data_IF_466134400977
#
_entry.id   IF_466134400977
#
_cell.length_a   1.000
_cell.length_b   1.000
_cell.length_c   1.000
_cell.angle_alpha   90.00
_cell.angle_beta   90.00
_cell.angle_gamma   90.00
#
_symmetry.space_group_name_H-M   'P 1'
#
loop_
_entity.id
_entity.type
_entity.pdbx_description
1 polymer ?
#
# COMPACT_ATOMS: atom_id res chain seq x y z
N UNK A 1 23.00 -10.51 18.26
CA UNK A 1 24.74 -9.87 18.02
C UNK A 1 24.92 -8.69 17.52
N UNK A 2 24.93 -6.96 18.41
CA UNK A 2 25.15 -5.99 17.76
C UNK A 2 26.81 -5.60 16.98
N UNK A 3 26.39 -6.07 15.56
CA UNK A 3 27.71 -5.68 14.98
C UNK A 3 27.55 -3.79 14.84
N UNK A 4 28.79 -3.58 15.27
CA UNK A 4 28.81 -2.25 15.18
C UNK A 4 29.92 -1.69 13.49
N UNK A 5 29.90 -0.43 13.65
CA UNK A 5 30.20 -0.28 12.21
C UNK A 5 29.07 -0.74 10.96
N UNK A 6 30.65 -0.70 9.48
CA UNK A 6 29.76 -0.63 8.27
C UNK A 6 29.15 -2.55 8.19
N UNK A 7 29.50 -3.73 8.96
CA UNK A 7 29.06 -4.93 8.88
C UNK A 7 27.48 -4.88 9.62
N UNK A 8 27.02 -4.13 10.75
CA UNK A 8 26.02 -4.31 11.56
C UNK A 8 25.04 -3.56 9.73
N UNK A 9 25.19 -2.52 9.36
CA UNK A 9 24.28 -1.78 8.23
C UNK A 9 24.37 -2.95 7.37
N UNK A 10 25.47 -3.79 6.66
CA UNK A 10 25.50 -4.74 5.85
C UNK A 10 24.80 -6.18 6.53
N UNK A 11 24.40 -6.42 7.42
CA UNK A 11 23.75 -7.60 7.85
C UNK A 11 22.25 -7.09 7.88
N UNK A 12 21.61 -5.97 8.29
CA UNK A 12 20.71 -5.22 8.27
C UNK A 12 20.10 -5.33 6.90
N UNK A 13 20.95 -5.01 6.26
CA UNK A 13 20.66 -4.94 4.37
C UNK A 13 20.21 -6.06 4.02
N UNK A 14 20.99 -7.21 4.30
CA UNK A 14 20.83 -8.08 3.86
C UNK A 14 19.41 -8.65 4.36
N UNK A 15 19.50 -8.67 5.49
CA UNK A 15 18.18 -9.31 6.48
C UNK A 15 17.32 -8.71 5.86
N UNK A 16 16.85 -7.53 5.46
CA UNK A 16 16.03 -6.52 4.73
C UNK A 16 15.66 -6.94 3.81
N UNK A 17 16.57 -7.45 2.89
CA UNK A 17 16.04 -7.94 1.38
C UNK A 17 15.54 -9.37 1.23
N UNK A 18 16.09 -10.17 2.36
CA UNK A 18 15.94 -11.72 2.65
C UNK A 18 14.34 -10.79 2.93
N UNK A 19 13.82 -10.64 3.93
CA UNK A 19 12.66 -10.17 4.69
C UNK A 19 11.69 -9.75 2.83
N UNK A 20 11.97 -8.91 2.72
CA UNK A 20 11.26 -8.47 1.81
C UNK A 20 11.11 -9.48 0.50
N UNK A 21 11.82 -10.25 0.02
CA UNK A 21 11.70 -11.71 -0.99
C UNK A 21 10.93 -12.55 -0.25
N UNK A 22 10.74 -13.30 1.21
CA UNK A 22 10.02 -13.88 1.63
C UNK A 22 8.72 -13.08 1.71
N UNK A 23 8.49 -11.94 2.07
CA UNK A 23 7.32 -11.21 1.51
C UNK A 23 6.43 -11.17 0.63
N UNK A 24 7.23 -11.09 -0.41
CA UNK A 24 6.75 -11.12 -2.16
C UNK A 24 6.59 -13.09 -2.25
N UNK A 25 7.25 -14.23 -2.01
CA UNK A 25 6.67 -15.02 -2.08
C UNK A 25 5.57 -15.52 -1.56
N UNK A 26 5.09 -15.23 0.27
CA UNK A 26 4.07 -15.50 0.58
C UNK A 26 2.85 -14.58 0.48
N UNK A 27 3.25 -13.47 -0.63
CA UNK A 27 2.06 -12.50 -1.18
C UNK A 27 1.79 -13.71 -2.67
N UNK A 28 2.23 -14.01 -3.21
CA UNK A 28 1.90 -14.83 -4.50
C UNK A 28 1.49 -16.18 -3.80
N UNK A 29 2.19 -16.72 -2.58
CA UNK A 29 1.26 -17.95 -2.24
C UNK A 29 -0.21 -18.01 -1.74
N UNK A 30 -0.45 -16.64 -0.89
CA UNK A 30 -1.35 -16.30 -0.23
C UNK A 30 -2.51 -16.03 -1.20
N UNK A 31 -2.35 -15.20 -2.48
CA UNK A 31 -2.78 -14.71 -3.37
C UNK A 31 -3.61 -16.00 -4.10
N UNK A 32 -2.54 -17.20 -4.30
CA UNK A 32 -2.87 -18.23 -4.69
C UNK A 32 -4.04 -19.01 -4.23
N UNK A 33 -4.09 -19.32 -2.91
CA UNK A 33 -4.78 -19.71 -1.74
C UNK A 33 -6.14 -18.87 -1.38
N UNK A 34 -6.28 -17.61 -1.76
CA UNK A 34 -7.26 -17.01 -1.84
C UNK A 34 -7.60 -16.73 -2.83
N UNK A 35 -8.14 -17.95 -3.95
CA UNK A 35 -8.47 -17.81 -5.53
C UNK A 35 -8.37 -16.67 -6.30
N UNK A 36 -6.82 -16.07 -6.08
CA UNK A 36 -6.38 -15.06 -6.70
C UNK A 36 -6.99 -13.62 -5.75
N UNK A 37 -8.16 -12.99 -6.62
CA UNK A 37 -8.91 -11.83 -6.18
C UNK A 37 -8.86 -11.67 -4.95
N UNK A 38 -9.43 -12.90 -4.29
CA UNK A 38 -9.75 -12.59 -2.66
C UNK A 38 -8.54 -12.82 -2.18
N UNK A 39 -7.45 -13.21 -2.38
CA UNK A 39 -6.03 -13.52 -1.81
C UNK A 39 -5.66 -11.99 -1.92
N UNK A 40 -5.98 -10.78 -3.09
CA UNK A 40 -4.80 -10.22 -3.22
C UNK A 40 -5.07 -8.77 -2.19
N UNK A 41 -6.13 -8.32 -1.74
CA UNK A 41 -6.59 -7.66 -0.75
C UNK A 41 -5.62 -7.86 0.51
N UNK A 42 -5.85 -9.43 1.43
CA UNK A 42 -5.68 -9.62 2.85
C UNK A 42 -4.03 -9.73 2.70
N UNK A 43 -3.36 -10.12 1.61
CA UNK A 43 -1.89 -10.84 1.50
C UNK A 43 -1.48 -9.23 1.64
N UNK A 44 -1.99 -8.18 0.70
CA UNK A 44 -1.67 -6.87 0.76
C UNK A 44 -1.43 -6.37 2.38
N UNK A 45 -2.82 -6.16 3.25
CA UNK A 45 -2.67 -5.89 4.35
C UNK A 45 -1.71 -6.26 5.30
N UNK A 46 -1.31 -7.78 5.39
CA UNK A 46 -0.44 -8.42 6.39
C UNK A 46 1.20 -8.10 5.80
N UNK A 47 1.38 -7.87 4.40
CA UNK A 47 2.55 -7.47 4.01
C UNK A 47 3.00 -5.65 5.01
N UNK A 48 1.62 -5.00 4.43
CA UNK A 48 1.91 -3.39 5.10
C UNK A 48 2.11 -3.60 6.85
N UNK A 49 1.44 -4.65 7.12
CA UNK A 49 1.39 -4.75 8.72
C UNK A 49 3.02 -5.28 9.57
N UNK A 50 2.97 -6.13 8.60
CA UNK A 50 4.55 -6.70 8.72
C UNK A 50 5.70 -5.70 8.84
N UNK A 51 5.86 -5.33 7.70
CA UNK A 51 6.69 -3.95 7.32
C UNK A 51 6.78 -2.99 8.14
N UNK A 52 5.33 -2.30 8.68
CA UNK A 52 5.52 -1.56 9.94
C UNK A 52 6.30 -1.94 11.04
N UNK A 53 6.13 -3.41 11.58
CA UNK A 53 6.52 -3.95 12.78
C UNK A 53 7.95 -3.95 12.26
N UNK A 54 8.58 -4.62 11.32
CA UNK A 54 10.02 -4.08 10.78
C UNK A 54 10.79 -2.98 10.80
N UNK A 55 9.86 -1.74 10.79
CA UNK A 55 10.09 -0.33 10.47
C UNK A 55 9.96 0.25 12.32
N UNK A 56 9.47 -0.54 13.16
CA UNK A 56 9.38 0.10 14.61
C UNK A 56 10.48 -0.85 15.23
N UNK A 57 11.27 -1.89 14.61
CA UNK A 57 12.28 -2.16 15.40
C UNK A 57 12.50 -3.82 15.71
N UNK A 58 11.53 -4.64 14.78
CA UNK A 58 11.00 -6.23 14.85
C UNK A 58 11.61 -6.73 14.09
N UNK A 59 12.95 -7.46 14.76
CA UNK A 59 14.05 -8.31 13.75
C UNK A 59 13.69 -9.77 13.63
N UNK A 60 12.18 -10.08 14.10
CA UNK A 60 12.73 -11.61 14.58
C UNK A 60 11.28 -12.34 13.25
N UNK A 61 12.73 -12.29 12.34
CA UNK A 61 11.81 -12.91 10.75
C UNK A 61 10.59 -14.39 11.03
N UNK A 62 10.99 -15.11 12.21
CA UNK A 62 9.72 -16.25 12.30
C UNK A 62 8.51 -15.34 13.01
N UNK A 63 8.87 -14.85 13.46
CA UNK A 63 7.60 -14.26 14.45
C UNK A 63 6.84 -12.87 13.68
N UNK A 64 7.54 -12.24 12.81
CA UNK A 64 7.10 -11.55 11.43
C UNK A 64 6.37 -12.52 10.11
N UNK A 65 6.97 -13.14 9.93
CA UNK A 65 6.06 -14.82 9.30
C UNK A 65 4.88 -15.17 9.54
N UNK A 66 5.08 -15.37 10.86
CA UNK A 66 3.75 -15.94 11.71
C UNK A 66 2.86 -14.76 11.80
N UNK A 67 3.50 -13.75 12.34
CA UNK A 67 2.21 -12.70 12.03
C UNK A 67 1.90 -12.47 11.02
N UNK A 68 2.25 -12.48 9.75
CA UNK A 68 1.99 -12.52 8.42
C UNK A 68 0.64 -13.60 7.60
N UNK A 69 0.66 -14.77 8.17
CA UNK A 69 0.00 -15.83 8.26
C UNK A 69 -1.36 -15.53 9.11
N UNK A 70 -1.07 -14.74 10.63
CA UNK A 70 -2.21 -14.74 11.29
C UNK A 70 -3.21 -13.35 10.65
N UNK A 71 -2.72 -12.42 10.52
CA UNK A 71 -2.93 -11.18 10.04
C UNK A 71 -3.65 -11.68 8.74
N UNK A 72 -3.39 -12.16 7.93
CA UNK A 72 -3.90 -12.44 6.67
C UNK A 72 -5.31 -13.76 6.94
N UNK A 73 -5.51 -14.28 7.64
CA UNK A 73 -6.66 -15.18 8.39
C UNK A 73 -7.69 -14.45 8.71
N UNK A 74 -6.76 -13.56 9.86
CA UNK A 74 -8.04 -12.85 10.70
C UNK A 74 -8.97 -11.34 9.47
N UNK A 75 -7.86 -10.98 8.81
CA UNK A 75 -8.69 -9.95 7.93
C UNK A 75 -9.32 -10.59 6.50
N UNK A 76 -8.81 -11.49 6.15
CA UNK A 76 -9.39 -12.16 4.63
C UNK A 76 -10.82 -11.59 4.30
N UNK A 77 -11.75 -11.36 5.59
CA UNK A 77 -13.11 -11.14 5.37
C UNK A 77 -13.33 -9.66 4.97
N UNK A 78 -12.59 -9.03 5.98
CA UNK A 78 -12.81 -7.29 5.82
C UNK A 78 -12.35 -6.92 5.00
N UNK A 79 -11.05 -7.52 5.00
CA UNK A 79 -10.38 -6.88 3.60
C UNK A 79 -11.02 -7.12 2.46
N UNK A 80 -11.28 -7.68 1.59
CA UNK A 80 -11.89 -8.15 0.60
C UNK A 80 -13.09 -7.34 0.53
N UNK A 81 -13.86 -7.15 1.51
CA UNK A 81 -15.05 -6.06 1.10
C UNK A 81 -14.22 -4.55 0.69
N UNK A 82 -13.26 -4.14 1.27
CA UNK A 82 -12.78 -3.11 0.52
C UNK A 82 -12.01 -3.43 -0.56
N UNK A 83 -11.39 -4.46 -0.88
CA UNK A 83 -10.75 -4.76 -2.33
C UNK A 83 -11.78 -4.62 -3.14
N UNK A 84 -13.49 -5.32 -2.55
CA UNK A 84 -14.41 -5.40 -3.93
C UNK A 84 -15.09 -3.54 -4.14
N UNK A 85 -15.11 -3.29 -3.14
CA UNK A 85 -15.65 -1.73 -3.32
C UNK A 85 -14.61 -1.11 -4.51
N UNK A 86 -13.05 -0.85 -3.77
CA UNK A 86 -12.32 -0.35 -4.61
C UNK A 86 -12.36 -1.33 -6.08
N UNK A 87 -12.27 -2.31 -6.30
CA UNK A 87 -12.87 -2.81 -7.89
C UNK A 87 -13.88 -2.56 -8.67
N UNK A 88 -15.51 -2.23 -7.79
CA UNK A 88 -16.34 -1.96 -8.56
C UNK A 88 -16.06 -0.31 -9.01
N UNK A 89 -15.63 0.83 -7.93
CA UNK A 89 -15.66 2.06 -8.57
C UNK A 89 -14.61 2.16 -9.72
N UNK A 90 -13.40 1.25 -9.12
CA UNK A 90 -12.77 1.61 -10.31
C UNK A 90 -12.82 1.04 -12.03
N UNK A 91 -13.47 -0.18 -11.67
CA UNK A 91 -14.72 -0.50 -13.10
C UNK A 91 -15.33 0.39 -13.59
N UNK A 92 -16.30 1.41 -12.59
CA UNK A 92 -17.18 2.26 -13.04
C UNK A 92 -16.35 3.01 -13.63
N UNK A 93 -15.64 4.13 -13.11
CA UNK A 93 -14.47 4.70 -13.33
C UNK A 93 -14.15 4.74 -15.37
N UNK A 94 -13.58 3.20 -15.20
CA UNK A 94 -13.34 3.60 -16.56
C UNK A 94 -14.03 3.11 -17.91
N UNK A 95 -15.53 2.38 -16.88
CA UNK A 95 -16.66 2.62 -18.29
C UNK A 95 -16.97 4.25 -18.89
N UNK A 96 -17.12 4.85 -17.75
CA UNK A 96 -17.16 6.06 -17.27
C UNK A 96 -16.36 6.84 -18.75
N UNK A 97 -15.45 6.22 -18.35
CA UNK A 97 -14.42 7.37 -18.89
C UNK A 97 -14.56 7.04 -21.12
N UNK A 98 -14.47 5.27 -21.12
CA UNK A 98 -14.91 4.82 -22.10
C UNK A 98 -16.25 5.92 -23.29
N UNK A 99 -17.23 6.02 -22.20
CA UNK A 99 -18.63 6.42 -22.39
C UNK A 99 -18.16 8.29 -22.53
N UNK A 100 -17.66 9.06 -21.95
CA UNK A 100 -17.49 10.35 -21.85
C UNK A 100 -16.32 10.68 -23.36
N UNK A 101 -15.26 9.60 -23.19
CA UNK A 101 -14.44 10.23 -24.59
C UNK A 101 -15.23 10.25 -25.79
N UNK A 102 -16.34 9.80 -25.81
CA UNK A 102 -16.68 9.65 -27.30
C UNK A 102 -18.46 10.89 -26.89
N UNK A 103 -18.29 11.60 -26.36
CA UNK A 103 -18.96 13.15 -26.49
C UNK A 103 -18.20 14.07 -26.76
N UNK A 104 -18.77 14.59 -27.37
CA UNK A 104 -18.32 15.88 -28.44
C UNK A 104 -18.87 17.03 -27.90
N UNK A 105 -18.07 17.94 -27.73
CA UNK A 105 -18.62 19.60 -27.46
C UNK A 105 -18.58 20.42 -26.09
N UNK A 106 -18.94 21.31 -25.67
CA UNK A 106 -18.48 21.61 -23.96
C UNK A 106 -19.20 20.94 -23.38
N UNK A 107 -20.01 20.08 -23.00
CA UNK A 107 -20.82 18.94 -22.67
C UNK A 107 -19.71 17.93 -22.44
N UNK A 108 -19.23 17.41 -23.44
CA UNK A 108 -18.06 16.47 -23.21
C UNK A 108 -17.01 17.03 -22.53
N UNK A 109 -16.09 18.14 -22.42
CA UNK A 109 -14.88 18.50 -21.77
C UNK A 109 -15.26 19.31 -20.52
N UNK A 110 -17.22 19.60 -19.70
CA UNK A 110 -17.39 19.52 -18.88
C UNK A 110 -17.93 17.97 -17.89
N UNK A 111 -17.76 17.02 -18.45
CA UNK A 111 -17.92 15.49 -18.02
C UNK A 111 -16.92 14.92 -17.79
N UNK A 112 -15.93 15.27 -18.57
CA UNK A 112 -14.44 14.96 -19.04
C UNK A 112 -13.48 15.18 -17.80
N UNK A 113 -13.86 16.64 -17.19
CA UNK A 113 -13.17 17.24 -16.30
C UNK A 113 -13.89 16.89 -14.59
N UNK A 114 -14.74 16.47 -14.73
CA UNK A 114 -15.67 16.09 -13.65
C UNK A 114 -15.24 14.86 -13.15
N UNK A 115 -15.12 13.36 -14.30
CA UNK A 115 -14.38 12.12 -14.26
C UNK A 115 -13.43 12.05 -14.04
N UNK A 116 -12.12 13.51 -14.73
CA UNK A 116 -10.59 13.27 -14.16
C UNK A 116 -10.70 13.41 -12.86
N UNK A 117 -11.31 14.53 -11.88
CA UNK A 117 -11.10 14.85 -10.73
C UNK A 117 -11.29 14.09 -9.57
N UNK A 118 -12.63 13.17 -10.00
CA UNK A 118 -13.03 11.74 -9.23
C UNK A 118 -11.94 10.76 -9.39
N UNK A 119 -11.51 10.52 -10.75
CA UNK A 119 -10.02 9.29 -10.93
C UNK A 119 -9.08 10.13 -9.89
N UNK A 120 -8.89 11.30 -9.85
CA UNK A 120 -7.72 11.58 -9.13
C UNK A 120 -7.82 11.50 -7.54
N UNK A 121 -8.96 11.44 -7.23
CA UNK A 121 -9.21 11.27 -5.61
C UNK A 121 -9.56 9.72 -5.38
N UNK A 122 -9.97 8.94 -6.00
CA UNK A 122 -10.14 7.62 -6.59
C UNK A 122 -8.44 7.01 -6.14
N UNK A 123 -7.83 7.56 -7.10
CA UNK A 123 -6.17 7.31 -7.21
C UNK A 123 -5.43 7.53 -5.89
N UNK A 124 -5.51 8.33 -5.68
CA UNK A 124 -4.88 9.35 -3.81
C UNK A 124 -5.49 8.29 -3.32
N UNK A 125 -6.67 8.31 -3.25
CA UNK A 125 -7.65 6.93 -2.09
C UNK A 125 -7.10 5.95 -2.15
N UNK A 126 -6.96 4.75 -3.43
CA UNK A 126 -6.33 3.70 -3.44
C UNK A 126 -5.00 3.89 -3.19
N UNK A 127 -4.27 4.88 -3.19
CA UNK A 127 -3.06 4.85 -3.08
C UNK A 127 -2.16 4.45 -1.42
N UNK A 128 -3.38 5.02 -0.74
CA UNK A 128 -2.94 5.55 0.53
C UNK A 128 -3.89 4.83 1.93
N UNK A 129 -5.06 4.16 1.26
CA UNK A 129 -5.90 3.06 1.60
C UNK A 129 -5.38 2.26 2.73
N UNK A 130 -4.52 1.03 2.39
CA UNK A 130 -3.99 0.10 2.28
C UNK A 130 -2.80 0.63 3.67
N UNK A 131 -2.28 1.60 3.31
CA UNK A 131 -1.36 2.06 4.62
C UNK A 131 -2.25 3.02 5.87
N UNK A 132 -3.36 3.34 5.84
CA UNK A 132 -4.14 3.24 6.78
C UNK A 132 -4.90 2.56 7.69
N UNK A 133 -5.36 1.12 6.90
CA UNK A 133 -5.66 0.57 6.87
C UNK A 133 -4.59 -0.85 7.99
N UNK A 134 -3.58 -0.76 7.11
CA UNK A 134 -2.38 -1.09 8.32
C UNK A 134 -1.72 0.06 9.65
N UNK A 135 -2.84 1.15 9.56
CA UNK A 135 -2.11 1.78 10.92
C UNK A 135 -3.03 2.21 11.91
N UNK A 136 -4.61 2.42 11.75
CA UNK A 136 -5.73 2.13 12.18
C UNK A 136 -6.73 1.26 12.35
N UNK A 137 -7.21 1.21 13.56
CA UNK A 137 -8.22 0.19 13.29
C UNK A 137 -9.77 1.34 13.27
N UNK A 138 -10.24 1.55 12.58
CA UNK A 138 -11.64 2.42 12.10
C UNK A 138 -12.53 1.72 11.72
N UNK A 139 -13.74 1.77 11.48
CA UNK A 139 -14.83 1.32 11.27
C UNK A 139 -14.75 1.61 9.70
N UNK A 140 -15.17 0.52 9.09
CA UNK A 140 -15.53 0.56 7.56
C UNK A 140 -15.38 1.64 6.45
N UNK A 141 -16.45 2.33 6.38
CA UNK A 141 -17.10 3.36 5.71
C UNK A 141 -15.62 4.62 6.23
N UNK A 142 -15.05 4.83 7.31
CA UNK A 142 -14.16 5.79 7.73
C UNK A 142 -12.82 5.43 6.81
N UNK A 143 -12.16 4.48 6.16
CA UNK A 143 -11.01 4.06 5.69
C UNK A 143 -11.09 5.07 4.55
N UNK A 144 -11.94 5.05 3.56
CA UNK A 144 -12.03 5.40 2.34
C UNK A 144 -12.09 7.23 2.63
N UNK A 145 -12.97 7.90 3.42
CA UNK A 145 -13.00 9.46 3.91
C UNK A 145 -11.52 10.02 4.80
N UNK A 146 -10.92 8.77 5.53
CA UNK A 146 -9.88 9.00 6.27
C UNK A 146 -8.42 8.86 5.20
N UNK A 147 -8.38 8.10 3.99
CA UNK A 147 -7.57 8.19 3.29
C UNK A 147 -7.38 9.07 2.22
N UNK A 148 -8.61 9.70 1.54
CA UNK A 148 -8.73 10.98 1.02
C UNK A 148 -8.23 12.15 2.10
N UNK A 149 -8.70 12.46 3.00
CA UNK A 149 -8.07 13.27 3.79
C UNK A 149 -6.73 13.53 4.18
N UNK A 150 -6.11 12.62 4.53
CA UNK A 150 -5.18 12.32 5.00
C UNK A 150 -3.88 12.48 3.91
N UNK A 151 -4.30 12.01 2.69
CA UNK A 151 -3.90 12.83 1.11
C UNK A 151 -3.80 14.43 0.82
N UNK A 152 -4.97 15.09 1.11
CA UNK A 152 -5.14 16.21 0.82
C UNK A 152 -4.22 17.01 2.50
N UNK A 153 -4.93 16.18 3.56
CA UNK A 153 -3.75 17.12 4.87
C UNK A 153 -2.71 16.79 4.73
N UNK A 154 -1.72 15.98 3.92
CA UNK A 154 -0.29 16.00 3.53
C UNK A 154 -0.20 15.34 2.63
N UNK A 155 -0.52 16.78 1.40
CA UNK A 155 -0.03 16.22 0.15
C UNK A 155 1.10 16.40 -0.55
N UNK A 156 2.74 17.28 0.42
CA UNK A 156 3.58 16.82 0.42
C UNK A 156 3.97 15.05 0.39
N UNK A 157 3.63 14.26 1.09
CA UNK A 157 3.60 12.96 1.19
C UNK A 157 3.12 12.54 -0.23
N UNK A 158 2.33 12.86 -0.54
CA UNK A 158 1.12 12.45 -1.56
C UNK A 158 2.06 12.06 -2.88
N UNK A 159 2.67 13.44 -3.16
CA UNK A 159 3.26 13.74 -4.24
C UNK A 159 4.51 13.24 -4.08
N UNK A 160 5.11 12.52 -3.14
CA UNK A 160 6.73 11.75 -2.79
C UNK A 160 6.28 10.58 -2.88
N UNK A 161 5.43 10.30 -2.62
CA UNK A 161 5.02 8.65 -2.90
C UNK A 161 4.70 8.27 -4.08
N UNK A 162 4.29 9.04 -4.80
CA UNK A 162 3.58 9.19 -6.23
C UNK A 162 4.60 9.44 -7.04
N UNK A 163 5.58 10.28 -6.66
CA UNK A 163 6.80 10.44 -7.17
C UNK A 163 7.89 9.03 -7.32
N UNK A 164 7.92 8.33 -5.66
CA UNK A 164 8.41 6.94 -5.32
C UNK A 164 8.39 6.26 -6.51
N UNK A 165 6.56 5.66 -6.65
CA UNK A 165 6.36 5.17 -7.04
C UNK A 165 5.95 4.76 -8.62
N UNK A 166 6.13 6.03 -9.09
CA UNK A 166 7.05 6.52 -10.47
C UNK A 166 8.68 6.23 -10.96
N UNK A 167 9.55 6.49 -10.15
CA UNK A 167 10.72 5.83 -10.09
C UNK A 167 11.00 3.92 -9.38
N UNK A 168 10.29 3.85 -9.05
CA UNK A 168 10.29 1.97 -8.45
C UNK A 168 9.26 1.60 -10.12
N UNK A 169 8.34 1.95 -10.59
CA UNK A 169 7.71 1.67 -11.84
C UNK A 169 8.96 1.57 -13.19
N UNK A 170 9.86 2.85 -13.04
CA UNK A 170 10.60 3.15 -14.04
C UNK A 170 11.95 2.03 -14.05
N UNK A 171 12.24 1.55 -12.66
CA UNK A 171 13.68 0.47 -12.57
C UNK A 171 12.83 -0.74 -12.47
N UNK A 172 11.20 -1.45 -12.50
CA UNK A 172 10.84 -2.40 -12.76
C UNK A 172 10.56 -2.73 -13.79
N UNK A 173 10.67 -1.25 -15.12
CA UNK A 173 9.96 -1.72 -16.59
C UNK A 173 11.39 -1.93 -16.95
N UNK A 174 12.55 -1.43 -16.46
CA UNK A 174 14.03 -1.36 -17.18
C UNK A 174 14.70 -3.30 -16.78
N UNK A 175 14.16 -3.42 -15.77
CA UNK A 175 14.72 -4.83 -14.85
C UNK A 175 13.04 -5.89 -14.67
N UNK A 176 12.68 -6.37 -15.30
CA UNK A 176 11.43 -7.25 -15.30
C UNK A 176 11.08 -8.28 -14.66
N UNK A 177 12.46 -9.00 -14.26
CA UNK A 177 13.15 -10.26 -13.64
C UNK A 177 12.94 -9.56 -11.94
N UNK A 178 12.88 -8.55 -11.59
CA UNK A 178 12.67 -8.06 -10.11
C UNK A 178 11.14 -7.66 -9.63
N UNK A 179 10.31 -7.55 -10.69
CA UNK A 179 8.58 -7.75 -9.99
C UNK A 179 8.40 -9.12 -9.76
N UNK A 180 8.59 -10.38 -9.98
CA UNK A 180 7.89 -11.48 -9.24
C UNK A 180 8.62 -11.58 -7.70
N UNK A 181 9.88 -10.83 -7.49
CA UNK A 181 10.61 -11.51 -6.16
C UNK A 181 10.88 -10.24 -5.42
N UNK A 182 10.24 -8.60 -5.69
CA UNK A 182 10.32 -7.48 -5.04
C UNK A 182 9.29 -6.49 -5.55
N UNK A 183 8.62 -6.57 -6.80
CA UNK A 183 7.67 -5.69 -6.94
C UNK A 183 6.47 -5.39 -5.87
N UNK A 184 5.26 -6.01 -5.40
CA UNK A 184 5.04 -5.53 -4.58
C UNK A 184 5.30 -5.12 -3.04
N UNK A 185 6.53 -6.08 -2.37
CA UNK A 185 7.25 -5.99 -1.29
C UNK A 185 7.93 -4.80 -1.51
N UNK A 186 8.94 -4.41 -2.09
CA UNK A 186 9.23 -3.48 -2.36
C UNK A 186 8.36 -1.96 -2.09
N UNK A 187 7.51 -1.79 -3.02
CA UNK A 187 6.23 -0.62 -3.18
C UNK A 187 5.85 -0.19 -1.75
N UNK A 188 5.41 -1.97 -0.93
CA UNK A 188 4.49 -1.55 0.08
C UNK A 188 5.90 -0.92 1.22
N UNK A 189 6.94 -1.32 1.15
CA UNK A 189 8.27 -0.81 2.39
C UNK A 189 8.55 0.38 2.00
N UNK A 190 8.05 1.08 0.60
CA UNK A 190 8.50 2.37 0.39
C UNK A 190 7.24 3.13 1.20
N UNK A 191 6.51 2.71 0.14
CA UNK A 191 5.21 3.30 1.33
C UNK A 191 4.65 3.58 2.37
N UNK A 192 5.05 2.09 3.63
CA UNK A 192 5.26 2.40 4.84
C UNK A 192 6.31 3.28 5.31
N UNK A 193 7.44 3.08 5.00
CA UNK A 193 8.58 4.26 4.94
C UNK A 193 8.26 5.68 5.28
N UNK A 194 7.59 5.90 3.81
CA UNK A 194 7.36 7.59 3.99
C UNK A 194 6.14 7.71 4.99
N UNK A 195 5.22 6.71 4.84
CA UNK A 195 3.78 7.35 5.87
C UNK A 195 4.35 7.14 7.42
N UNK A 196 5.91 6.66 7.91
CA UNK A 196 6.03 5.86 8.84
C UNK A 196 6.72 7.47 9.89
N UNK A 197 7.36 8.26 9.12
CA UNK A 197 7.63 9.54 9.69
C UNK A 197 6.34 10.85 10.22
N UNK A 198 5.63 10.72 9.20
CA UNK A 198 4.21 11.30 9.55
C UNK A 198 3.56 11.25 10.95
N UNK A 199 3.24 9.49 11.15
CA UNK A 199 2.80 9.00 11.93
C UNK A 199 3.22 9.27 13.34
N UNK A 200 4.71 9.11 13.09
CA UNK A 200 5.32 9.30 14.57
C UNK A 200 5.90 10.79 14.87
N UNK A 201 5.26 11.75 14.04
CA UNK A 201 4.99 13.55 14.16
C UNK A 201 3.42 13.36 14.99
N UNK A 202 2.23 12.89 14.16
CA UNK A 202 1.09 12.72 14.64
C UNK A 202 1.16 12.36 16.38
N UNK A 203 1.75 11.05 16.56
CA UNK A 203 1.91 10.44 17.98
C UNK A 203 2.78 11.38 19.09
N UNK A 204 3.82 11.79 18.59
CA UNK A 204 4.52 12.86 19.73
C UNK A 204 3.60 14.32 19.58
N UNK A 205 3.19 14.68 18.33
CA UNK A 205 1.90 15.65 19.05
C UNK A 205 0.80 15.56 19.59
N UNK A 206 0.53 14.28 19.72
CA UNK A 206 -0.75 13.78 20.50
C UNK A 206 -0.27 13.04 22.02
N UNK A 207 0.60 13.02 22.07
CA UNK A 207 1.28 12.68 23.31
C UNK A 207 1.11 11.21 23.59
N UNK A 208 0.73 10.28 22.55
CA UNK A 208 0.96 8.96 22.66
C UNK A 208 1.97 8.55 22.52
N UNK A 209 2.87 7.40 23.20
CA UNK A 209 4.27 6.78 23.38
C UNK A 209 3.81 5.45 22.94
N UNK A 210 4.59 5.38 21.45
CA UNK A 210 4.17 4.14 20.53
C UNK A 210 4.61 2.84 21.83
#
# INVERSE_FOLDING_TARGET
MKFEGWKGRLYWAVELITLLAVLQLMWIGLTILGFGLLGITPATIAMFTVLRKRLQGEDDLKYLAKTYWQTYKQEFIASNKIGVIILVVGYFLTINFKVIATIQGETGLILFTILITFSILYAIMVLNIFQIYAHYELPFTRYFATSILFSVSYPLQTIGSVIGLAILYRIFTWIPGLLPFFGISVTALFLTWMSSHIFKMKAEAEGVSL
#
